data_IF_439932362787
#
_entry.id   IF_439932362787
#
_cell.length_a   1.000
_cell.length_b   1.000
_cell.length_c   1.000
_cell.angle_alpha   90.00
_cell.angle_beta   90.00
_cell.angle_gamma   90.00
#
_symmetry.space_group_name_H-M   'P 1'
#
loop_
_entity.id
_entity.type
_entity.pdbx_description
1 polymer ?
#
# COMPACT_ATOMS: atom_id res chain seq x y z
N UNK A 1 4.12 44.38 -1.62
CA UNK A 1 4.24 42.78 -2.37
C UNK A 1 4.30 41.39 -1.49
N UNK A 2 3.30 40.61 -1.88
CA UNK A 2 2.04 40.09 -1.31
C UNK A 2 3.03 38.26 -1.26
N UNK A 3 3.34 38.09 -0.35
CA UNK A 3 4.05 36.99 0.09
C UNK A 3 3.78 36.58 1.67
N UNK A 4 2.37 36.04 1.94
CA UNK A 4 1.59 35.44 3.22
C UNK A 4 2.11 33.84 2.90
N UNK A 5 2.83 33.99 3.62
CA UNK A 5 3.57 32.33 3.58
C UNK A 5 2.89 31.46 3.96
N UNK A 6 2.47 30.36 3.66
CA UNK A 6 1.54 29.19 4.01
C UNK A 6 1.52 28.69 5.47
N UNK A 7 2.34 28.58 6.09
CA UNK A 7 2.65 28.66 7.46
C UNK A 7 1.22 29.46 8.65
N UNK A 8 0.77 30.60 7.65
CA UNK A 8 -0.39 31.49 8.80
C UNK A 8 -1.85 30.59 8.23
N UNK A 9 -2.13 29.61 7.59
CA UNK A 9 -3.38 28.91 7.12
C UNK A 9 -3.22 27.60 8.36
N UNK A 10 -2.33 27.42 8.46
CA UNK A 10 -1.99 25.98 9.66
C UNK A 10 -2.59 26.28 10.97
N UNK A 11 -2.56 27.53 11.21
CA UNK A 11 -2.61 28.15 12.63
C UNK A 11 -4.17 28.51 12.98
N UNK A 12 -5.09 28.33 11.98
CA UNK A 12 -6.34 28.71 11.97
C UNK A 12 -7.59 28.17 12.04
N UNK A 13 -6.93 26.44 12.16
CA UNK A 13 -8.14 25.45 12.04
C UNK A 13 -8.36 24.96 13.53
N UNK A 14 -7.76 25.68 14.68
CA UNK A 14 -7.16 24.57 16.16
C UNK A 14 -8.03 25.17 16.98
N UNK A 15 -9.71 25.80 16.53
CA UNK A 15 -10.55 26.80 17.37
C UNK A 15 -12.03 26.85 17.89
N UNK A 16 -12.50 25.44 16.62
CA UNK A 16 -14.18 25.19 16.47
C UNK A 16 -13.87 23.67 16.89
N UNK A 17 -13.83 23.40 18.09
CA UNK A 17 -14.61 22.00 18.53
C UNK A 17 -14.60 21.83 19.74
N UNK A 18 -15.83 22.52 20.46
CA UNK A 18 -16.23 22.29 21.49
C UNK A 18 -17.55 21.82 21.31
N UNK A 19 -18.17 20.50 21.43
CA UNK A 19 -19.44 20.36 21.18
C UNK A 19 -20.04 20.30 22.34
N UNK A 20 -21.05 20.96 22.23
CA UNK A 20 -21.90 21.12 23.42
C UNK A 20 -22.52 19.93 23.91
N UNK A 21 -22.75 19.53 24.75
CA UNK A 21 -23.90 18.27 25.03
C UNK A 21 -25.28 19.08 24.80
N UNK A 22 -26.30 18.71 24.06
CA UNK A 22 -27.29 18.50 24.61
C UNK A 22 -27.52 17.15 24.64
N UNK A 23 -28.12 16.87 25.84
CA UNK A 23 -29.03 15.43 26.36
C UNK A 23 -30.47 16.03 25.70
N UNK A 24 -30.60 15.15 24.49
CA UNK A 24 -32.06 14.88 24.75
C UNK A 24 -32.19 13.59 25.07
N UNK A 25 -33.16 12.78 26.13
CA UNK A 25 -33.26 11.96 26.22
C UNK A 25 -34.69 11.93 25.61
N UNK A 26 -34.52 10.12 24.86
CA UNK A 26 -35.63 10.14 24.30
C UNK A 26 -36.37 8.10 24.88
N UNK A 27 -37.20 8.37 26.04
CA UNK A 27 -37.16 7.19 26.59
C UNK A 27 -39.09 7.22 25.95
N UNK A 28 -39.35 5.71 25.85
CA UNK A 28 -40.58 5.10 25.37
C UNK A 28 -40.33 4.25 24.47
N UNK A 29 -39.36 3.17 25.17
CA UNK A 29 -40.21 1.68 24.16
C UNK A 29 -41.49 0.72 24.29
N UNK A 30 -42.31 0.32 23.59
CA UNK A 30 -43.10 -0.42 23.83
C UNK A 30 -42.89 -1.59 22.97
N UNK A 31 -42.85 -3.03 23.61
CA UNK A 31 -42.70 -3.86 22.63
C UNK A 31 -44.18 -4.56 22.40
N UNK A 32 -44.19 -4.91 21.04
CA UNK A 32 -45.14 -5.57 20.83
C UNK A 32 -44.48 -6.96 19.97
N UNK A 33 -45.18 -8.31 20.89
CA UNK A 33 -44.77 -9.55 20.63
C UNK A 33 -46.15 -9.87 19.43
N UNK A 34 -45.77 -10.08 18.62
CA UNK A 34 -46.84 -11.48 17.63
C UNK A 34 -45.92 -12.14 17.01
N UNK A 35 -45.92 -13.52 17.66
CA UNK A 35 -46.05 -14.41 16.71
C UNK A 35 -46.61 -14.92 15.48
N UNK A 36 -45.99 -14.97 14.58
CA UNK A 36 -46.25 -16.25 13.53
C UNK A 36 -45.37 -16.73 12.37
N UNK A 37 -45.43 -17.93 13.09
CA UNK A 37 -44.75 -19.47 12.81
C UNK A 37 -45.81 -19.43 11.23
N UNK A 38 -45.08 -19.34 10.26
CA UNK A 38 -45.47 -20.73 9.40
C UNK A 38 -44.23 -21.17 8.16
N UNK A 39 -43.03 -22.08 8.42
CA UNK A 39 -43.04 -23.39 8.12
C UNK A 39 -43.19 -23.85 6.51
N UNK A 40 -41.71 -23.62 5.84
CA UNK A 40 -41.43 -24.88 5.34
C UNK A 40 -40.19 -24.75 4.82
N UNK A 41 -39.06 -25.36 4.29
CA UNK A 41 -38.06 -25.41 3.47
C UNK A 41 -38.77 -26.90 2.91
N UNK A 42 -39.07 -27.03 1.35
CA UNK A 42 -39.16 -28.03 0.43
C UNK A 42 -37.76 -28.15 -0.28
N UNK A 43 -36.98 -29.20 -0.07
CA UNK A 43 -36.58 -30.45 -0.62
C UNK A 43 -35.49 -30.13 -2.27
N UNK A 44 -34.84 -30.63 -2.54
CA UNK A 44 -34.02 -30.91 -4.06
C UNK A 44 -34.24 -31.43 -4.54
N UNK A 45 -34.65 -31.43 -6.03
CA UNK A 45 -34.58 -33.13 -7.33
C UNK A 45 -33.40 -33.02 -8.41
N UNK A 46 -32.86 -33.89 -7.84
CA UNK A 46 -32.51 -34.82 -8.97
C UNK A 46 -33.25 -34.56 -10.33
N UNK A 47 -32.20 -34.86 -11.40
CA UNK A 47 -30.98 -35.43 -11.87
C UNK A 47 -30.21 -35.66 -13.68
N UNK A 48 -29.40 -36.07 -13.51
CA UNK A 48 -28.65 -36.75 -14.58
C UNK A 48 -28.54 -36.40 -15.80
N UNK A 49 -27.66 -36.49 -16.75
CA UNK A 49 -26.85 -37.20 -17.45
C UNK A 49 -27.19 -36.41 -19.06
N UNK A 50 -26.19 -36.39 -20.16
CA UNK A 50 -26.09 -36.60 -20.92
C UNK A 50 -24.17 -36.26 -21.30
N UNK A 51 -23.75 -37.47 -21.48
CA UNK A 51 -22.39 -37.63 -22.15
C UNK A 51 -22.87 -37.40 -23.76
N UNK A 52 -21.56 -36.61 -24.46
CA UNK A 52 -21.30 -37.07 -25.72
C UNK A 52 -20.18 -36.41 -26.61
N UNK A 53 -18.78 -37.27 -26.27
CA UNK A 53 -17.86 -37.51 -27.01
C UNK A 53 -16.87 -35.96 -27.28
N UNK A 54 -15.93 -35.90 -27.40
CA UNK A 54 -14.50 -35.83 -27.95
C UNK A 54 -14.61 -34.59 -29.03
N UNK A 55 -13.03 -33.70 -29.14
CA UNK A 55 -12.00 -34.71 -29.00
C UNK A 55 -10.81 -34.03 -28.48
N UNK A 56 -9.26 -34.32 -27.47
CA UNK A 56 -8.45 -34.21 -27.33
C UNK A 56 -7.44 -32.70 -28.13
N UNK A 57 -7.15 -32.21 -26.85
CA UNK A 57 -5.64 -31.65 -27.10
C UNK A 57 -4.59 -32.02 -25.64
N UNK A 58 -3.54 -32.08 -26.06
CA UNK A 58 -3.06 -32.76 -25.22
C UNK A 58 -1.77 -31.75 -23.75
N UNK A 59 -1.62 -32.55 -22.47
CA UNK A 59 -1.69 -31.72 -21.56
C UNK A 59 -0.07 -31.90 -21.54
N UNK A 60 0.85 -31.08 -21.20
CA UNK A 60 2.27 -31.11 -21.25
C UNK A 60 2.85 -31.54 -20.17
N UNK A 61 3.15 -33.11 -19.93
CA UNK A 61 3.79 -33.95 -19.08
C UNK A 61 4.94 -33.57 -19.10
N UNK A 62 5.62 -32.94 -18.14
CA UNK A 62 7.58 -33.07 -17.94
C UNK A 62 7.35 -34.51 -17.91
N UNK A 63 8.54 -35.43 -18.17
CA UNK A 63 9.81 -35.97 -18.54
C UNK A 63 10.20 -36.38 -16.78
N UNK A 64 9.97 -37.06 -15.64
CA UNK A 64 10.62 -37.94 -14.73
C UNK A 64 11.23 -39.63 -15.55
N UNK A 65 12.37 -38.84 -15.73
CA UNK A 65 13.29 -40.52 -15.77
C UNK A 65 14.21 -40.25 -15.86
N UNK A 66 15.39 -40.05 -14.91
CA UNK A 66 16.51 -40.32 -15.01
C UNK A 66 17.53 -40.95 -13.39
N UNK A 67 16.99 -41.40 -12.63
CA UNK A 67 17.74 -41.96 -11.32
C UNK A 67 18.13 -43.32 -11.17
N UNK A 68 18.98 -43.59 -12.26
CA UNK A 68 19.92 -44.76 -11.85
C UNK A 68 21.81 -44.43 -12.23
N UNK A 69 22.53 -44.64 -11.71
CA UNK A 69 23.75 -44.83 -11.55
C UNK A 69 24.71 -44.90 -12.30
N UNK A 70 25.65 -44.06 -12.50
CA UNK A 70 27.35 -43.93 -12.50
C UNK A 70 27.74 -43.66 -11.41
N UNK A 71 28.37 -44.81 -11.53
CA UNK A 71 29.36 -44.86 -10.10
C UNK A 71 30.98 -44.66 -11.04
N UNK A 72 31.40 -43.38 -10.79
CA UNK A 72 32.87 -42.78 -10.95
C UNK A 72 32.60 -41.15 -9.89
N UNK A 73 34.13 -41.57 -9.18
CA UNK A 73 34.66 -40.38 -8.30
C UNK A 73 34.95 -39.07 -8.94
N UNK A 74 34.00 -38.67 -9.20
CA UNK A 74 34.12 -37.30 -9.71
C UNK A 74 34.89 -35.96 -8.56
N UNK A 75 35.77 -35.72 -8.68
CA UNK A 75 36.44 -34.41 -7.93
C UNK A 75 35.90 -33.25 -7.15
N UNK A 76 35.43 -33.09 -6.00
CA UNK A 76 34.54 -31.91 -5.67
C UNK A 76 35.05 -30.70 -6.80
N UNK A 77 34.28 -30.49 -7.66
CA UNK A 77 33.99 -29.12 -8.19
C UNK A 77 33.39 -28.12 -6.87
N UNK A 78 34.24 -26.81 -6.89
CA UNK A 78 33.96 -25.80 -6.17
C UNK A 78 32.32 -25.53 -5.75
N UNK A 79 31.64 -25.89 -5.01
CA UNK A 79 30.51 -25.04 -4.41
C UNK A 79 30.49 -23.76 -4.33
N UNK A 80 30.11 -23.24 -5.51
CA UNK A 80 29.38 -22.24 -5.69
C UNK A 80 28.17 -21.60 -4.32
N UNK A 81 28.98 -21.31 -3.20
CA UNK A 81 27.70 -21.29 -2.27
C UNK A 81 26.34 -20.83 -2.93
N UNK A 82 25.49 -22.03 -2.77
CA UNK A 82 24.04 -21.57 -3.41
C UNK A 82 23.80 -20.36 -1.94
N UNK A 83 23.38 -19.37 -2.38
CA UNK A 83 22.73 -17.95 -2.48
C UNK A 83 21.65 -18.69 -1.19
N UNK A 84 21.51 -18.62 -0.57
CA UNK A 84 20.30 -18.96 0.00
C UNK A 84 19.12 -17.53 -0.09
N UNK A 85 18.65 -17.95 -1.22
CA UNK A 85 17.21 -17.02 -1.16
C UNK A 85 16.35 -17.41 0.00
N UNK A 86 16.74 -16.37 1.52
CA UNK A 86 15.69 -16.02 1.89
C UNK A 86 14.73 -15.19 1.58
N UNK A 87 13.73 -15.47 1.55
CA UNK A 87 12.79 -14.49 0.78
C UNK A 87 12.61 -13.23 1.16
N UNK A 88 13.50 -12.47 0.35
CA UNK A 88 13.98 -11.04 1.26
C UNK A 88 13.25 -10.43 0.16
N UNK A 89 12.25 -9.30 1.10
CA UNK A 89 11.55 -8.37 0.85
C UNK A 89 12.06 -7.53 -0.88
N UNK A 90 11.68 -7.88 -2.27
CA UNK A 90 11.80 -7.84 -3.55
C UNK A 90 12.60 -6.61 -3.41
N UNK A 91 11.76 -5.56 -3.01
CA UNK A 91 11.69 -4.33 -2.64
C UNK A 91 12.89 -3.62 -2.41
N UNK A 92 13.49 -4.24 -1.15
CA UNK A 92 14.67 -4.13 -0.78
C UNK A 92 15.95 -3.94 -1.23
N UNK A 93 16.35 -5.11 -2.32
CA UNK A 93 17.19 -5.66 -3.44
C UNK A 93 17.01 -4.75 -4.38
N UNK A 94 16.10 -3.97 -4.39
CA UNK A 94 15.80 -3.31 -5.72
C UNK A 94 17.05 -1.80 -5.43
N UNK A 95 17.92 -1.15 -6.37
CA UNK A 95 18.20 0.28 -6.15
C UNK A 95 17.03 1.11 -6.59
N UNK A 96 17.24 2.40 -5.62
CA UNK A 96 16.38 3.19 -5.80
C UNK A 96 16.11 3.73 -7.29
N UNK A 97 17.12 3.64 -7.99
CA UNK A 97 16.44 4.60 -9.46
C UNK A 97 16.17 2.94 -10.32
N UNK A 98 15.82 1.94 -9.91
CA UNK A 98 14.65 0.82 -10.41
C UNK A 98 13.29 1.24 -9.98
N UNK A 99 13.41 1.64 -8.56
CA UNK A 99 12.24 1.84 -7.79
C UNK A 99 11.64 3.43 -8.54
N UNK A 100 12.51 3.84 -8.85
CA UNK A 100 12.04 5.57 -9.04
C UNK A 100 11.24 5.35 -10.43
N UNK A 101 11.91 4.34 -11.50
CA UNK A 101 11.75 4.18 -12.64
C UNK A 101 10.31 3.63 -13.02
N UNK A 102 10.23 2.49 -12.30
CA UNK A 102 8.81 1.84 -12.08
C UNK A 102 7.51 2.73 -11.52
N UNK A 103 8.07 3.62 -10.52
CA UNK A 103 7.28 4.23 -9.78
C UNK A 103 6.58 5.56 -11.03
N UNK A 104 7.28 6.13 -12.13
CA UNK A 104 7.01 6.89 -13.25
C UNK A 104 6.06 6.08 -13.62
N UNK A 105 6.09 4.77 -13.95
CA UNK A 105 5.33 4.20 -14.80
C UNK A 105 3.83 3.94 -14.24
N UNK A 106 4.03 3.52 -13.12
CA UNK A 106 2.44 3.64 -11.93
C UNK A 106 2.01 4.87 -11.89
N UNK A 107 0.53 4.04 -12.69
CA UNK A 107 -0.93 5.05 -12.50
C UNK A 107 -1.14 5.10 -11.13
N UNK A 108 -1.95 6.33 -11.20
CA UNK A 108 -2.18 7.05 -10.01
C UNK A 108 -3.57 6.00 -9.39
N UNK A 109 -4.57 4.94 -9.70
CA UNK A 109 -5.19 3.96 -9.08
C UNK A 109 -4.30 2.93 -8.69
N UNK A 110 -3.07 2.51 -9.27
CA UNK A 110 -2.32 1.47 -9.15
C UNK A 110 -1.10 1.35 -8.11
N UNK A 111 -1.22 2.88 -7.42
CA UNK A 111 -0.80 3.20 -5.88
C UNK A 111 -2.01 2.28 -4.98
N UNK A 112 -2.76 3.19 -5.20
CA UNK A 112 -3.76 2.46 -4.13
C UNK A 112 -3.93 1.07 -3.96
N UNK A 113 -4.03 0.58 -5.70
CA UNK A 113 -4.08 -1.25 -5.50
C UNK A 113 -2.62 -1.87 -4.73
N UNK A 114 -1.41 -0.60 -4.73
CA UNK A 114 -0.18 -1.06 -4.08
C UNK A 114 -0.22 -1.51 -2.49
N UNK A 115 -1.41 -0.39 -2.05
CA UNK A 115 -1.39 -0.19 -0.44
C UNK A 115 -0.16 0.27 0.15
N UNK A 116 -0.10 1.16 0.91
CA UNK A 116 0.34 1.80 1.64
C UNK A 116 1.84 1.33 2.15
N UNK A 117 1.83 0.15 2.44
CA UNK A 117 3.15 -0.98 2.74
C UNK A 117 4.05 -0.87 2.02
N UNK A 118 3.52 -1.19 0.84
CA UNK A 118 4.51 -1.12 -0.49
C UNK A 118 5.09 -0.15 -0.92
N UNK A 119 4.17 1.20 -0.79
CA UNK A 119 4.69 2.13 -1.06
C UNK A 119 5.80 3.08 -0.04
N UNK A 120 5.32 2.58 1.03
CA UNK A 120 6.94 2.94 2.15
C UNK A 120 7.81 2.02 1.76
N UNK A 121 8.09 0.86 2.00
CA UNK A 121 8.80 0.18 1.28
C UNK A 121 9.68 0.47 0.24
N UNK A 122 8.97 0.85 -0.60
CA UNK A 122 9.80 1.56 -2.31
C UNK A 122 10.04 3.01 -1.61
N UNK A 123 9.47 4.28 -1.02
CA UNK A 123 9.75 5.37 -0.54
C UNK A 123 10.96 5.20 0.57
N UNK A 124 11.53 4.06 0.95
CA UNK A 124 12.64 3.97 2.14
C UNK A 124 13.93 3.33 1.53
N UNK A 125 13.54 2.77 0.18
CA UNK A 125 14.86 2.62 -0.66
C UNK A 125 14.99 3.67 -1.92
N UNK A 126 14.51 4.94 -1.40
CA UNK A 126 14.69 6.12 -2.32
C UNK A 126 15.44 7.18 -1.94
N UNK A 127 16.33 7.79 -2.53
CA UNK A 127 16.77 8.77 -2.01
C UNK A 127 16.04 10.61 -2.39
N UNK A 128 16.21 11.40 -2.40
CA UNK A 128 15.73 12.72 -2.47
C UNK A 128 15.87 12.86 -4.10
N UNK A 129 17.15 12.41 -4.52
CA UNK A 129 17.01 12.97 -6.01
C UNK A 129 16.08 11.82 -6.91
N UNK A 130 15.88 10.39 -6.65
CA UNK A 130 15.10 9.76 -7.32
C UNK A 130 13.91 10.22 -7.15
N UNK A 131 13.36 10.86 -5.56
CA UNK A 131 12.07 11.67 -5.73
C UNK A 131 11.49 12.56 -6.79
N UNK A 132 13.02 13.74 -6.82
CA UNK A 132 13.12 14.85 -7.81
C UNK A 132 12.54 13.84 -9.24
N UNK A 133 13.48 12.96 -9.39
CA UNK A 133 13.25 12.61 -10.97
C UNK A 133 12.01 12.01 -11.16
N UNK A 134 11.40 11.52 -10.16
CA UNK A 134 9.75 10.96 -10.28
C UNK A 134 8.43 12.38 -10.58
N UNK A 135 9.19 13.55 -10.12
CA UNK A 135 8.44 14.98 -9.95
C UNK A 135 7.28 14.55 -8.92
N UNK A 136 6.72 16.05 -8.63
CA UNK A 136 6.09 15.88 -7.24
C UNK A 136 4.78 15.44 -7.29
N UNK A 137 4.51 15.24 -8.25
CA UNK A 137 2.88 14.36 -8.66
C UNK A 137 3.27 13.28 -8.25
N UNK A 138 3.79 12.51 -8.88
CA UNK A 138 4.05 11.00 -8.44
C UNK A 138 4.49 11.29 -6.63
N UNK A 139 5.35 11.89 -6.17
CA UNK A 139 5.39 11.70 -4.66
C UNK A 139 4.36 12.03 -4.37
N UNK A 140 3.43 13.39 -4.66
CA UNK A 140 2.16 13.43 -3.67
C UNK A 140 1.24 12.36 -4.03
N UNK A 141 1.06 11.46 -5.26
CA UNK A 141 0.30 10.33 -4.35
C UNK A 141 0.76 9.20 -4.61
N UNK A 142 1.86 8.88 -3.95
CA UNK A 142 2.68 7.71 -2.81
C UNK A 142 2.21 8.14 -1.79
N UNK A 143 2.33 9.69 -1.40
CA UNK A 143 1.89 9.93 0.06
C UNK A 143 0.71 10.11 0.16
N UNK A 144 -0.10 10.52 -0.82
CA UNK A 144 -1.92 10.13 -0.80
C UNK A 144 -1.90 9.05 -0.06
N UNK A 145 -1.83 7.96 -0.45
CA UNK A 145 -1.99 6.37 -0.41
C UNK A 145 -0.89 5.73 1.19
N UNK A 146 -0.38 6.93 1.64
CA UNK A 146 -0.05 6.34 3.11
C UNK A 146 -0.32 6.69 3.97
N UNK A 147 -0.50 5.43 4.92
CA UNK A 147 -1.16 6.28 6.46
C UNK A 147 -0.63 6.92 7.22
N UNK A 148 -0.82 7.32 8.62
CA UNK A 148 0.20 7.65 9.73
C UNK A 148 1.22 6.80 9.97
N UNK A 149 1.05 5.63 10.13
CA UNK A 149 1.78 4.33 10.45
C UNK A 149 3.17 4.37 9.56
N UNK A 150 2.63 4.49 8.36
CA UNK A 150 3.17 4.06 6.90
C UNK A 150 4.62 5.30 7.57
N UNK A 151 4.02 7.02 7.48
CA UNK A 151 4.84 7.86 7.54
C UNK A 151 5.86 7.72 8.87
N UNK A 152 5.38 7.35 9.89
CA UNK A 152 6.42 7.06 11.11
C UNK A 152 6.96 6.06 10.79
N UNK A 153 7.18 4.85 10.25
CA UNK A 153 7.76 3.96 9.89
C UNK A 153 9.21 4.04 8.56
N UNK A 154 8.28 5.22 7.88
CA UNK A 154 9.81 5.94 6.71
C UNK A 154 10.74 7.09 7.74
N UNK A 155 10.35 7.83 8.84
CA UNK A 155 10.97 8.65 9.34
C UNK A 155 10.79 10.50 8.96
N UNK A 156 11.18 10.93 9.91
CA UNK A 156 10.83 12.66 9.33
C UNK A 156 11.87 13.27 8.11
N UNK A 157 13.15 12.40 7.80
CA UNK A 157 14.00 12.74 6.78
C UNK A 157 13.77 12.22 6.08
N UNK A 158 13.05 10.91 5.34
CA UNK A 158 12.54 10.61 4.24
C UNK A 158 11.12 11.39 3.79
N UNK A 159 10.37 11.93 5.07
CA UNK A 159 9.32 12.54 4.62
C UNK A 159 9.42 14.00 3.94
N UNK A 160 10.48 14.37 4.97
CA UNK A 160 11.38 15.31 4.03
C UNK A 160 11.66 15.66 2.80
N UNK A 161 12.34 14.60 2.62
CA UNK A 161 13.29 14.36 1.24
C UNK A 161 12.13 14.41 0.40
N UNK A 162 10.59 13.53 0.33
CA UNK A 162 9.33 13.63 -0.12
C UNK A 162 8.85 15.55 -0.18
N UNK A 163 8.70 15.61 0.61
CA UNK A 163 7.91 17.28 0.58
C UNK A 163 9.09 18.19 0.35
N UNK A 164 10.48 18.34 -0.23
CA UNK A 164 11.01 18.90 -1.19
C UNK A 164 10.69 19.21 -2.27
N UNK A 165 10.23 17.86 -2.68
CA UNK A 165 9.83 17.89 -4.29
C UNK A 165 8.37 17.50 -4.72
N UNK A 166 7.92 18.41 -3.37
CA UNK A 166 6.04 18.68 -3.81
C UNK A 166 6.19 20.19 -4.00
N UNK A 167 5.17 20.50 -4.75
CA UNK A 167 4.76 21.76 -5.08
C UNK A 167 3.51 22.10 -4.40
N UNK A 168 2.96 23.38 -4.06
CA UNK A 168 1.87 24.00 -3.61
C UNK A 168 0.88 23.26 -3.60
N UNK A 169 0.67 23.10 -4.91
CA UNK A 169 -0.61 22.63 -5.31
C UNK A 169 -0.80 21.25 -4.99
N UNK A 170 0.58 20.37 -4.87
CA UNK A 170 0.49 19.04 -4.49
C UNK A 170 0.06 18.87 -3.02
N UNK A 171 0.50 19.91 -2.74
CA UNK A 171 0.01 19.80 -1.29
C UNK A 171 -1.69 20.32 -1.06
N UNK A 172 -2.18 20.72 -1.85
CA UNK A 172 -3.33 21.31 -1.55
C UNK A 172 -4.05 19.75 -1.89
N UNK A 173 -3.99 19.61 -2.94
CA UNK A 173 -4.42 17.88 -3.27
C UNK A 173 -4.26 16.67 -2.75
N UNK A 174 -2.71 16.57 -1.52
CA UNK A 174 -2.91 15.72 0.09
C UNK A 174 -3.90 16.03 0.39
N UNK A 175 -4.34 17.22 0.88
CA UNK A 175 -5.08 17.74 2.09
C UNK A 175 -4.47 17.40 3.48
N UNK A 176 -5.51 18.37 4.57
CA UNK A 176 -4.79 19.11 5.30
C UNK A 176 -4.68 17.95 6.22
N UNK A 177 -5.21 16.20 6.32
CA UNK A 177 -5.26 15.63 7.06
C UNK A 177 -3.86 14.89 7.08
N UNK A 178 -3.59 14.49 5.59
CA UNK A 178 -2.27 13.91 5.06
C UNK A 178 -1.57 14.42 5.45
N UNK A 179 -1.25 16.18 5.35
CA UNK A 179 0.06 17.28 5.78
C UNK A 179 0.09 16.72 7.71
N UNK A 180 -0.74 16.74 8.16
CA UNK A 180 -0.76 16.37 9.56
C UNK A 180 0.00 15.47 9.75
N UNK A 181 -0.51 14.32 9.16
CA UNK A 181 0.22 13.03 9.73
C UNK A 181 1.62 12.79 8.99
N UNK A 182 2.01 13.46 7.93
CA UNK A 182 3.18 13.88 7.99
C UNK A 182 4.33 14.65 8.47
N UNK A 183 3.48 16.06 8.96
CA UNK A 183 4.05 16.83 10.49
C UNK A 183 4.46 16.22 11.37
N UNK A 184 3.55 15.57 11.76
CA UNK A 184 3.91 14.58 13.07
C UNK A 184 4.96 13.53 13.55
N UNK A 185 5.00 13.24 12.15
CA UNK A 185 6.19 12.62 12.00
C UNK A 185 8.27 13.65 11.45
N UNK A 186 7.84 14.28 11.36
CA UNK A 186 9.05 14.68 11.17
C UNK A 186 9.43 16.08 12.53
N UNK A 187 10.59 16.31 12.65
CA UNK A 187 11.21 16.71 13.74
C UNK A 187 11.24 18.52 13.66
N UNK A 188 11.62 19.54 14.21
CA UNK A 188 12.00 20.90 13.96
C UNK A 188 12.79 21.38 13.43
N UNK A 189 13.96 20.25 13.39
CA UNK A 189 15.41 20.96 11.65
C UNK A 189 14.47 20.10 10.36
N UNK A 190 14.07 19.11 10.63
CA UNK A 190 13.19 18.75 9.28
C UNK A 190 12.31 20.07 8.73
N UNK A 191 12.04 20.93 9.24
CA UNK A 191 10.84 21.67 8.76
C UNK A 191 11.63 22.66 8.59
N UNK A 192 12.86 23.34 9.27
CA UNK A 192 13.29 24.31 9.08
C UNK A 192 13.78 24.15 7.76
N UNK A 193 14.01 22.92 7.08
CA UNK A 193 15.00 22.52 6.12
C UNK A 193 13.93 22.77 4.70
N UNK A 194 12.59 22.67 5.06
CA UNK A 194 11.70 23.01 3.75
C UNK A 194 11.43 24.59 3.45
#
# INVERSE_FOLDING_TARGET
MKIFSGIAILLLILTLAFPGAILANHEGGRPHDDDKQNNQPNKPANQQQQQNNQPNKPANQQPQQQQQQNNQPMKPANQQPQQQHTPTNQLKDMTGNKLADMAKDIGDDQFKDLGGDKIKDMAKNMDQNQFKDMGGEKVANMAKNMGGDQFKDLGGDKIKDMAKNMGGDQFKDLGGDKIKDMAKNMGGDQFKDL
#
